data_IF_157343152863
#
_entry.id   IF_157343152863
#
_cell.length_a   1.000
_cell.length_b   1.000
_cell.length_c   1.000
_cell.angle_alpha   90.00
_cell.angle_beta   90.00
_cell.angle_gamma   90.00
#
_symmetry.space_group_name_H-M   'P 1'
#
loop_
_entity.id
_entity.type
_entity.pdbx_description
1 polymer ?
#
# COMPACT_ATOMS: atom_id res chain seq x y z
N UNK A 1 -10.98 15.95 17.78
CA UNK A 1 -10.21 15.29 16.72
C UNK A 1 -9.84 14.22 16.72
N UNK A 2 -9.89 13.94 15.19
CA UNK A 2 -9.58 13.08 14.75
C UNK A 2 -8.08 11.95 14.41
N UNK A 3 -7.41 11.49 15.73
CA UNK A 3 -6.08 10.90 15.38
C UNK A 3 -6.42 9.63 14.88
N UNK A 4 -7.02 9.74 13.83
CA UNK A 4 -7.01 8.57 13.18
C UNK A 4 -6.52 8.20 12.06
N UNK A 5 -6.01 7.21 11.47
CA UNK A 5 -5.67 7.14 9.99
C UNK A 5 -6.92 7.28 8.95
N UNK A 6 -6.66 7.85 7.78
CA UNK A 6 -7.68 7.98 6.85
C UNK A 6 -7.60 7.76 5.58
N UNK A 7 -8.79 7.27 4.79
CA UNK A 7 -8.09 6.88 3.18
C UNK A 7 -8.55 8.45 2.66
N UNK A 8 -7.87 9.18 1.63
CA UNK A 8 -8.16 10.03 1.01
C UNK A 8 -7.78 10.03 -0.87
N UNK A 9 -9.34 10.19 -1.44
CA UNK A 9 -8.56 9.93 -2.52
C UNK A 9 -8.64 11.39 -3.39
N UNK A 10 -7.11 11.45 -3.29
CA UNK A 10 -6.81 12.58 -4.34
C UNK A 10 -6.67 12.89 -5.96
N UNK A 11 -6.90 13.67 -6.77
CA UNK A 11 -7.52 13.20 -8.45
C UNK A 11 -7.65 11.96 -8.71
N UNK A 12 -6.83 11.02 -9.22
CA UNK A 12 -6.80 9.59 -9.29
C UNK A 12 -6.30 8.07 -8.74
N UNK A 13 -5.68 8.71 -8.00
CA UNK A 13 -5.01 8.07 -6.44
C UNK A 13 -5.38 7.94 -5.10
N UNK A 14 -5.88 7.09 -4.57
CA UNK A 14 -5.99 6.46 -3.18
C UNK A 14 -4.86 6.65 -2.19
N UNK A 15 -4.93 7.87 -1.30
CA UNK A 15 -3.47 7.66 -0.13
C UNK A 15 -3.86 7.92 1.13
N UNK A 16 -2.79 6.79 2.18
CA UNK A 16 -3.37 6.92 3.33
C UNK A 16 -3.13 8.03 3.96
N UNK A 17 -3.87 9.02 4.58
CA UNK A 17 -2.84 9.91 5.67
C UNK A 17 -3.24 9.66 6.98
N UNK A 18 -1.74 9.46 7.18
CA UNK A 18 -1.12 9.30 8.78
C UNK A 18 -0.88 10.01 9.47
N UNK A 19 -2.11 10.43 11.09
CA UNK A 19 -2.09 11.28 11.57
C UNK A 19 -1.06 11.50 12.82
N UNK A 20 0.65 10.69 12.66
CA UNK A 20 1.38 10.27 13.36
C UNK A 20 2.50 10.82 12.91
N UNK A 21 3.06 11.79 13.40
CA UNK A 21 4.32 12.03 13.34
C UNK A 21 5.84 10.84 12.97
N UNK A 22 5.60 10.12 13.87
CA UNK A 22 6.23 8.84 13.48
C UNK A 22 6.36 8.17 12.55
N UNK A 23 5.27 8.71 11.67
CA UNK A 23 5.65 8.31 10.23
C UNK A 23 6.20 9.09 9.29
N UNK A 24 6.44 10.34 9.77
CA UNK A 24 7.00 11.17 9.05
C UNK A 24 8.20 10.71 8.52
N UNK A 25 9.46 10.60 8.91
CA UNK A 25 10.91 10.06 8.42
C UNK A 25 10.80 9.22 7.79
N UNK A 26 9.48 8.11 7.29
CA UNK A 26 9.49 6.93 7.08
C UNK A 26 9.10 7.49 5.87
N UNK A 27 8.09 8.27 5.74
CA UNK A 27 7.30 9.07 4.38
C UNK A 27 8.38 9.57 3.36
N UNK A 28 9.09 10.04 3.91
CA UNK A 28 10.45 11.03 3.81
C UNK A 28 11.67 9.55 2.83
N UNK A 29 11.65 8.72 3.23
CA UNK A 29 12.04 7.92 3.12
C UNK A 29 11.73 6.80 1.74
N UNK A 30 10.37 6.76 2.32
CA UNK A 30 9.26 5.50 1.35
C UNK A 30 9.36 6.71 0.09
N UNK A 31 9.52 7.97 -0.08
CA UNK A 31 9.20 8.80 -1.22
C UNK A 31 10.62 8.95 -2.19
N UNK A 32 11.97 8.90 -1.14
CA UNK A 32 12.71 9.30 -1.85
C UNK A 32 13.19 7.42 -2.80
N UNK A 33 12.47 6.28 -2.16
CA UNK A 33 12.86 4.89 -2.84
C UNK A 33 11.81 4.96 -3.69
N UNK A 34 10.63 5.43 -3.74
CA UNK A 34 9.91 5.50 -4.76
C UNK A 34 10.08 6.33 -6.48
N UNK A 35 10.57 7.29 -6.33
CA UNK A 35 11.33 7.87 -7.26
C UNK A 35 12.58 7.09 -7.61
N UNK A 36 13.54 6.83 -7.02
CA UNK A 36 14.46 5.84 -7.23
C UNK A 36 14.27 4.55 -8.01
N UNK A 37 12.74 4.24 -7.79
CA UNK A 37 12.09 2.96 -8.79
C UNK A 37 11.77 3.85 -9.61
N UNK A 38 11.00 4.38 -9.53
CA UNK A 38 10.40 4.96 -10.80
C UNK A 38 11.23 5.67 -12.20
N UNK A 39 12.03 6.00 -11.38
CA UNK A 39 13.32 6.93 -12.78
C UNK A 39 13.92 5.95 -13.20
N UNK A 40 14.02 4.45 -12.87
CA UNK A 40 14.55 3.27 -13.20
C UNK A 40 16.59 2.72 -12.85
N UNK A 41 16.54 3.44 -11.71
CA UNK A 41 17.36 3.67 -11.30
C UNK A 41 17.65 2.32 -10.39
N UNK A 42 16.86 2.40 -9.70
CA UNK A 42 16.99 0.55 -8.84
C UNK A 42 15.96 -0.20 -9.68
N UNK A 43 16.49 -1.97 -10.01
CA UNK A 43 15.46 -2.93 -9.66
C UNK A 43 14.72 -3.33 -9.01
N UNK A 44 13.47 -4.30 -9.28
CA UNK A 44 12.96 -4.99 -8.71
C UNK A 44 13.42 -5.28 -7.24
N UNK A 45 14.60 -6.43 -7.49
CA UNK A 45 15.29 -7.01 -6.62
C UNK A 45 15.59 -6.24 -5.03
N UNK A 46 16.42 -5.08 -6.05
CA UNK A 46 16.58 -3.81 -4.90
C UNK A 46 15.17 -3.49 -4.17
N UNK A 47 14.64 -3.04 -4.69
CA UNK A 47 13.11 -2.37 -4.25
C UNK A 47 12.75 -3.53 -3.66
N UNK A 48 12.00 -4.98 -3.58
CA UNK A 48 12.18 -5.73 -2.84
C UNK A 48 12.51 -5.82 -1.56
N UNK A 49 14.14 -5.49 -1.94
CA UNK A 49 14.82 -5.65 -0.55
C UNK A 49 14.84 -4.57 0.78
N UNK A 50 14.65 -3.35 0.26
CA UNK A 50 14.51 -1.94 0.66
C UNK A 50 12.80 -2.05 1.63
N UNK A 51 12.28 -2.51 0.51
CA UNK A 51 10.51 -2.39 1.45
C UNK A 51 10.71 -3.55 2.39
N UNK A 52 11.32 -4.47 2.21
CA UNK A 52 11.56 -5.90 3.18
C UNK A 52 11.78 -4.90 4.93
N UNK A 53 12.84 -3.97 4.04
CA UNK A 53 13.69 -3.49 5.75
C UNK A 53 12.57 -2.17 5.96
N UNK A 54 12.41 -1.57 5.41
CA UNK A 54 11.28 -0.70 5.89
C UNK A 54 9.93 -1.35 6.53
N UNK A 55 9.05 -2.70 5.92
CA UNK A 55 7.98 -3.29 6.96
C UNK A 55 8.57 -3.57 8.15
N UNK A 56 10.13 -3.69 8.43
CA UNK A 56 10.47 -4.47 9.45
C UNK A 56 10.49 -3.65 10.87
N UNK A 57 11.36 -2.25 10.50
CA UNK A 57 11.03 -1.03 10.89
C UNK A 57 9.89 -0.58 11.27
N UNK A 58 8.58 -0.33 10.39
CA UNK A 58 7.18 0.12 10.21
C UNK A 58 6.42 -0.73 9.88
N UNK A 59 6.14 -2.15 10.91
CA UNK A 59 5.31 -2.71 9.91
C UNK A 59 3.54 -2.55 9.99
N UNK A 60 3.16 -1.67 10.38
CA UNK A 60 2.00 -1.13 10.61
C UNK A 60 1.81 0.29 9.63
N UNK A 61 2.84 0.58 8.68
CA UNK A 61 2.78 1.75 7.40
C UNK A 61 2.44 0.57 6.22
N UNK A 62 0.93 0.77 5.91
CA UNK A 62 0.18 -0.17 5.09
C UNK A 62 0.77 0.01 3.53
N UNK A 63 1.42 1.56 3.22
CA UNK A 63 2.19 1.59 1.61
C UNK A 63 2.79 1.00 1.56
N UNK A 64 3.48 0.21 2.53
CA UNK A 64 5.02 -0.41 2.01
C UNK A 64 4.23 -2.12 1.62
N UNK A 65 3.70 -2.69 2.12
CA UNK A 65 3.19 -3.76 2.24
C UNK A 65 1.89 -3.91 0.82
N UNK A 66 1.71 -2.80 0.10
CA UNK A 66 1.09 -2.73 -0.93
C UNK A 66 1.76 -2.59 -2.00
N UNK A 67 2.79 -1.67 -1.74
CA UNK A 67 4.08 -2.02 -2.57
C UNK A 67 4.58 -3.28 -2.76
N UNK A 68 5.15 -3.86 -1.57
CA UNK A 68 5.42 -5.09 -1.88
C UNK A 68 4.73 -5.86 -2.51
N UNK A 69 3.28 -6.07 -2.30
CA UNK A 69 2.29 -6.50 -3.14
C UNK A 69 2.22 -6.79 -4.32
N UNK A 70 1.88 -5.26 -4.75
CA UNK A 70 2.26 -4.98 -6.47
C UNK A 70 3.14 -5.71 -7.21
N UNK A 71 4.92 -5.54 -6.25
CA UNK A 71 6.30 -6.02 -6.81
C UNK A 71 6.38 -7.38 -7.24
N UNK A 72 5.31 -8.19 -6.66
CA UNK A 72 5.11 -9.69 -6.77
C UNK A 72 4.26 -10.35 -7.52
N UNK A 73 3.03 -9.24 -7.35
CA UNK A 73 2.19 -9.55 -8.76
C UNK A 73 2.69 -9.17 -10.06
N UNK A 74 3.90 -8.40 -10.67
CA UNK A 74 4.76 -7.95 -11.35
C UNK A 74 5.64 -8.95 -11.94
N UNK A 75 5.85 -10.13 -10.82
CA UNK A 75 6.71 -11.07 -11.42
C UNK A 75 5.64 -12.79 -11.35
N UNK A 76 4.37 -12.57 -11.29
CA UNK A 76 3.70 -13.36 -11.40
C UNK A 76 3.63 -14.42 -10.46
N UNK A 77 4.01 -14.08 -9.48
CA UNK A 77 3.91 -14.54 -7.72
C UNK A 77 2.77 -13.87 -7.02
N UNK A 78 1.48 -14.63 -7.41
CA UNK A 78 0.74 -13.88 -6.66
C UNK A 78 0.17 -14.35 -5.49
N UNK A 79 0.57 -15.76 -4.93
CA UNK A 79 0.75 -16.16 -3.59
C UNK A 79 1.37 -15.45 -2.36
N UNK A 80 2.48 -14.73 -3.24
CA UNK A 80 3.22 -14.08 -2.06
C UNK A 80 2.88 -12.23 -2.35
N UNK A 81 2.16 -12.24 -3.64
CA UNK A 81 1.68 -10.78 -3.24
C UNK A 81 0.59 -10.80 -1.88
N UNK A 82 -0.47 -11.96 -2.55
CA UNK A 82 -1.68 -12.19 -1.50
C UNK A 82 -0.69 -11.72 0.15
N UNK A 83 0.35 -12.84 0.42
CA UNK A 83 1.01 -13.16 1.72
C UNK A 83 1.55 -11.13 2.35
N UNK A 84 1.72 -10.75 1.55
CA UNK A 84 2.53 -9.08 1.85
C UNK A 84 1.40 -8.09 1.90
N UNK A 85 0.03 -8.28 1.18
CA UNK A 85 -1.27 -7.61 1.25
C UNK A 85 -1.60 -7.88 2.49
N UNK A 86 -2.06 -9.12 2.95
CA UNK A 86 -2.49 -9.69 4.26
C UNK A 86 -2.06 -10.04 5.68
N UNK A 87 -0.86 -9.17 6.04
CA UNK A 87 0.01 -9.13 7.16
C UNK A 87 -1.28 -9.35 8.06
N UNK A 88 -0.74 -10.24 9.21
CA UNK A 88 -1.60 -10.47 10.10
C UNK A 88 -2.17 -9.26 11.00
N UNK A 89 -1.67 -7.86 10.65
CA UNK A 89 -1.43 -6.83 11.83
C UNK A 89 -2.64 -5.86 10.96
N UNK A 90 -2.32 -6.01 9.47
CA UNK A 90 -3.17 -5.25 8.74
C UNK A 90 -4.57 -6.08 8.54
N UNK A 91 -5.01 -7.26 8.74
CA UNK A 91 -6.32 -7.82 9.01
C UNK A 91 -6.66 -7.54 10.27
N UNK A 92 -6.02 -7.26 11.67
CA UNK A 92 -6.33 -7.33 12.71
C UNK A 92 -6.66 -5.25 12.74
N UNK A 93 -5.77 -4.80 12.07
CA UNK A 93 -6.48 -3.18 12.26
C UNK A 93 -7.40 -3.34 10.89
N UNK A 94 -7.79 -3.63 9.66
CA UNK A 94 -9.03 -3.76 9.13
C UNK A 94 -10.02 -4.06 10.03
N UNK A 95 -10.06 -5.28 10.69
CA UNK A 95 -10.89 -5.39 11.26
C UNK A 95 -11.32 -4.90 12.85
N UNK A 96 -10.25 -3.66 12.73
CA UNK A 96 -10.82 -3.13 13.86
C UNK A 96 -11.29 -1.32 13.51
N UNK A 97 -11.23 -1.44 12.16
CA UNK A 97 -12.02 -0.16 11.51
C UNK A 97 -13.63 -0.12 11.60
N UNK A 98 -14.06 0.45 11.98
CA UNK A 98 -15.86 1.06 12.04
C UNK A 98 -16.35 0.57 10.45
N UNK A 99 -17.20 -0.14 10.16
CA UNK A 99 -18.09 -0.75 9.21
C UNK A 99 -18.01 0.27 8.01
N UNK A 100 -17.80 1.94 8.16
CA UNK A 100 -18.31 2.66 7.55
C UNK A 100 -16.80 3.10 6.54
N UNK A 101 -15.59 2.25 6.79
CA UNK A 101 -14.52 2.48 6.37
C UNK A 101 -14.24 1.95 4.98
N UNK A 102 -14.82 0.00 5.51
CA UNK A 102 -14.85 -1.03 4.44
C UNK A 102 -15.72 -0.66 3.28
N UNK A 103 -16.74 -0.20 3.67
CA UNK A 103 -17.76 0.58 1.85
C UNK A 103 -17.04 1.48 1.21
N UNK A 104 -16.19 2.28 1.88
CA UNK A 104 -15.46 2.88 0.27
C UNK A 104 -14.52 2.01 -0.28
N UNK A 105 -13.75 0.76 0.16
CA UNK A 105 -12.42 0.03 -0.31
C UNK A 105 -13.22 -1.07 -1.18
N UNK A 106 -14.47 -1.60 -0.76
CA UNK A 106 -15.63 -2.16 -1.97
C UNK A 106 -15.89 -1.14 -3.04
N UNK A 107 -15.95 -0.08 -3.22
CA UNK A 107 -16.71 1.00 -4.05
C UNK A 107 -15.18 0.87 -4.97
N UNK A 108 -14.00 0.94 -4.92
CA UNK A 108 -12.73 0.84 -5.69
C UNK A 108 -12.71 -0.47 -6.48
N UNK A 109 -13.09 -1.44 -5.47
CA UNK A 109 -13.13 -2.95 -6.36
C UNK A 109 -14.48 -3.40 -7.41
N UNK A 110 -15.34 -2.37 -7.45
CA UNK A 110 -16.01 -2.43 -8.75
C UNK A 110 -15.57 -3.33 -9.88
N UNK A 111 -16.33 -4.13 -10.64
CA UNK A 111 -15.44 -4.69 -11.65
C UNK A 111 -15.51 -3.95 -13.07
N UNK A 112 -14.12 -3.72 -13.27
CA UNK A 112 -13.78 -2.99 -14.10
C UNK A 112 -14.75 -4.12 -15.34
N UNK A 113 -15.61 -3.51 -16.21
CA UNK A 113 -16.63 -3.56 -17.41
C UNK A 113 -15.76 -3.93 -18.20
N UNK A 114 -15.58 -5.01 -18.53
CA UNK A 114 -15.00 -5.13 -20.02
C UNK A 114 -15.52 -3.96 -21.51
N UNK A 115 -14.77 -3.18 -21.74
CA UNK A 115 -14.66 -2.49 -22.89
C UNK A 115 -14.64 -3.40 -24.23
N UNK A 116 -15.45 -4.37 -24.31
CA UNK A 116 -16.23 -4.88 -25.73
C UNK A 116 -16.32 -3.89 -26.79
N UNK A 117 -15.28 -3.55 -27.50
CA UNK A 117 -15.17 -2.90 -28.74
C UNK A 117 -16.37 -3.41 -29.23
N UNK A 118 -17.04 -2.33 -29.80
CA UNK A 118 -18.18 -2.69 -31.40
C UNK A 118 -18.16 -1.46 -31.99
#
# INVERSE_FOLDING_TARGET
MENRLRFEVQDDFGCFVYPDERFVPLLDEFDDLLDTYQSGEMNDKRYITELNRLIRQEPDFIDLHAHLSFAFLEQDKPKKALDAAVSREHLAFFNRMPDHAVQQLDSVNAPIKDVTRD
#
